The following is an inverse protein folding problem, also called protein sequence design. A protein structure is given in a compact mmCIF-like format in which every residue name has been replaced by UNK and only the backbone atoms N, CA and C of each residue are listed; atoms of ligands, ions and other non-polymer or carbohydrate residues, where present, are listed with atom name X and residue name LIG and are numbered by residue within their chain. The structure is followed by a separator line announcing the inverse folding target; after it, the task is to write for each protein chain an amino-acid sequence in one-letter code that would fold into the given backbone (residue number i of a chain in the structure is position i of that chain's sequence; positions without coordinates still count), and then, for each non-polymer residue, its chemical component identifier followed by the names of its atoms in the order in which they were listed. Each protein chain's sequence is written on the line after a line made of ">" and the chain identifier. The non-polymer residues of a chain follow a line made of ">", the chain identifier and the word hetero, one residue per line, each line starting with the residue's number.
data_IF_258908365480
#
_entry.id   IF_258908365480
#
_cell.length_a   1.000
_cell.length_b   1.000
_cell.length_c   1.000
_cell.angle_alpha   90.00
_cell.angle_beta   90.00
_cell.angle_gamma   90.00
#
_symmetry.space_group_name_H-M   'P 1'
#
loop_
_entity.id
_entity.type
_entity.pdbx_description
1 polymer ?
#
# COMPACT_ATOMS: atom_id res chain seq x y z
N UNK A 1 -0.20 -15.46 24.95
CA UNK A 1 0.22 -15.44 23.08
C UNK A 1 0.62 -16.89 23.48
N UNK A 2 -0.07 -17.99 22.81
CA UNK A 2 0.70 -18.99 22.53
C UNK A 2 1.97 -19.04 21.69
N UNK A 3 3.04 -18.95 22.12
CA UNK A 3 4.15 -18.64 20.90
C UNK A 3 4.29 -20.05 19.84
N UNK A 4 3.97 -19.94 18.72
CA UNK A 4 4.57 -20.77 17.88
C UNK A 4 5.80 -20.76 17.56
N UNK A 5 6.67 -22.06 18.35
CA UNK A 5 8.26 -22.49 18.76
C UNK A 5 8.74 -21.96 16.98
N UNK A 6 8.06 -22.77 15.82
CA UNK A 6 8.58 -22.98 14.60
C UNK A 6 8.92 -21.29 13.83
N UNK A 7 7.43 -20.61 14.15
CA UNK A 7 7.43 -19.22 13.64
C UNK A 7 7.58 -18.49 14.15
N UNK A 8 8.51 -18.45 15.50
CA UNK A 8 9.62 -17.71 16.52
C UNK A 8 11.03 -18.62 15.98
N UNK A 9 11.42 -19.74 15.32
CA UNK A 9 12.58 -19.51 14.81
C UNK A 9 12.74 -19.09 13.37
N UNK A 10 11.61 -18.92 12.75
CA UNK A 10 11.43 -18.45 11.63
C UNK A 10 11.98 -17.07 11.38
N UNK A 11 11.64 -16.18 12.62
CA UNK A 11 11.80 -14.91 12.71
C UNK A 11 13.23 -14.80 13.24
N UNK A 12 13.64 -15.85 13.88
CA UNK A 12 15.01 -15.46 14.57
C UNK A 12 15.97 -15.61 13.42
N UNK A 13 15.96 -16.69 12.47
CA UNK A 13 16.31 -16.70 11.00
C UNK A 13 16.38 -15.55 10.28
N UNK A 14 15.41 -14.74 10.23
CA UNK A 14 15.13 -13.27 9.39
C UNK A 14 16.13 -12.73 10.22
N UNK A 15 16.10 -12.40 11.62
CA UNK A 15 17.09 -11.66 11.92
C UNK A 15 18.30 -11.84 12.26
N UNK A 16 18.80 -12.56 12.29
CA UNK A 16 20.20 -13.16 11.65
C UNK A 16 20.57 -12.61 10.23
N UNK A 17 19.42 -12.91 9.33
CA UNK A 17 20.09 -12.74 8.36
C UNK A 17 19.55 -11.05 8.06
N UNK A 18 19.14 -10.21 8.67
CA UNK A 18 19.45 -8.52 8.77
C UNK A 18 20.23 -8.55 9.78
N UNK A 19 20.70 -8.87 10.75
CA UNK A 19 22.20 -8.86 10.86
C UNK A 19 23.67 -8.62 9.98
N UNK A 20 23.45 -9.38 9.59
CA UNK A 20 24.00 -9.67 8.15
C UNK A 20 23.90 -8.57 6.91
N UNK A 21 23.06 -8.14 6.60
CA UNK A 21 22.25 -7.20 5.77
C UNK A 21 22.93 -6.71 5.09
N UNK A 22 24.48 -6.21 4.43
CA UNK A 22 24.95 -5.76 3.67
C UNK A 22 25.52 -6.42 2.20
N UNK A 23 25.57 -7.72 2.87
CA UNK A 23 26.01 -8.48 1.70
C UNK A 23 24.92 -9.63 1.10
N UNK A 24 23.71 -9.75 1.63
CA UNK A 24 22.97 -10.73 1.60
C UNK A 24 21.62 -9.95 1.06
N UNK A 25 21.51 -8.77 1.27
CA UNK A 25 19.97 -8.18 0.69
C UNK A 25 19.39 -8.45 -0.52
N UNK A 26 20.56 -8.87 -1.56
CA UNK A 26 20.52 -9.43 -3.35
C UNK A 26 20.44 -10.63 -3.60
N UNK A 27 20.62 -11.46 -2.45
CA UNK A 27 20.31 -13.38 -2.72
C UNK A 27 18.90 -13.23 -2.58
N UNK A 28 18.51 -13.62 -3.67
CA UNK A 28 17.02 -14.35 -4.12
C UNK A 28 16.80 -15.73 -3.62
N UNK A 29 17.32 -16.59 -3.26
CA UNK A 29 17.32 -17.57 -2.77
C UNK A 29 16.95 -17.77 -1.56
N UNK A 30 18.28 -16.24 -0.78
CA UNK A 30 18.12 -17.00 1.12
C UNK A 30 16.08 -15.89 1.32
N UNK A 31 16.37 -15.23 0.76
CA UNK A 31 14.53 -14.10 0.39
C UNK A 31 13.63 -15.54 0.19
N UNK A 32 13.96 -16.49 -0.41
CA UNK A 32 12.96 -17.25 -0.85
C UNK A 32 12.45 -17.90 0.10
N UNK A 33 14.11 -18.20 0.76
CA UNK A 33 13.63 -19.89 2.01
C UNK A 33 12.83 -19.19 3.20
N UNK A 34 13.28 -18.04 3.51
CA UNK A 34 12.10 -17.39 4.83
C UNK A 34 10.47 -18.18 4.24
N UNK A 35 10.17 -18.14 2.99
CA UNK A 35 8.34 -18.14 2.85
C UNK A 35 8.21 -20.00 2.68
N UNK A 36 9.19 -20.70 2.54
CA UNK A 36 8.98 -21.97 2.01
C UNK A 36 8.47 -23.46 2.34
N UNK A 37 8.46 -22.59 4.21
CA UNK A 37 7.87 -23.77 4.91
C UNK A 37 6.30 -22.92 5.44
N UNK A 38 6.19 -21.63 4.66
CA UNK A 38 4.85 -21.43 5.55
C UNK A 38 4.11 -21.47 4.83
N UNK A 39 2.21 -21.73 5.00
CA UNK A 39 1.25 -21.94 4.52
C UNK A 39 0.07 -20.76 4.85
N UNK A 40 -0.96 -20.83 4.30
CA UNK A 40 -1.77 -19.51 4.20
C UNK A 40 -2.44 -19.24 5.50
N UNK A 41 -2.41 -20.51 6.67
CA UNK A 41 -3.04 -20.31 7.81
C UNK A 41 -2.04 -19.72 9.07
N UNK A 42 -0.47 -20.23 8.59
CA UNK A 42 0.37 -19.40 9.22
C UNK A 42 0.43 -17.90 8.77
N UNK A 43 0.38 -17.11 8.02
CA UNK A 43 0.24 -15.87 7.46
C UNK A 43 -1.17 -15.06 8.08
N UNK A 44 -2.13 -16.29 7.63
CA UNK A 44 -3.73 -15.44 8.49
C UNK A 44 -3.20 -15.02 9.68
N UNK A 45 -3.60 -16.59 10.64
CA UNK A 45 -3.38 -16.38 12.20
C UNK A 45 -2.37 -16.28 13.11
N UNK A 46 -0.63 -15.94 12.12
CA UNK A 46 0.21 -15.57 13.66
C UNK A 46 1.11 -14.41 12.52
N UNK A 47 1.32 -14.87 11.24
CA UNK A 47 2.47 -13.60 11.00
C UNK A 47 2.02 -12.04 11.21
N UNK A 48 0.38 -12.29 10.28
CA UNK A 48 0.03 -10.96 9.88
C UNK A 48 -0.47 -10.10 11.21
N UNK A 49 -0.90 -11.14 12.18
CA UNK A 49 -1.77 -10.56 13.49
C UNK A 49 -0.57 -10.15 14.29
N UNK A 50 0.81 -10.47 14.15
CA UNK A 50 1.91 -10.08 14.81
C UNK A 50 1.99 -9.06 14.50
N UNK A 51 2.45 -8.80 12.88
CA UNK A 51 3.01 -7.58 12.38
C UNK A 51 1.95 -6.47 12.36
N UNK A 52 0.85 -6.60 12.31
CA UNK A 52 -0.35 -6.02 12.56
C UNK A 52 -0.21 -4.86 14.39
N UNK A 53 -0.16 -6.39 15.11
CA UNK A 53 0.28 -5.70 16.97
C UNK A 53 1.64 -4.79 16.94
N UNK A 54 2.79 -4.79 16.33
CA UNK A 54 3.61 -4.56 16.75
C UNK A 54 4.12 -3.21 15.53
N UNK A 55 3.24 -2.91 14.24
CA UNK A 55 2.64 -1.55 14.00
C UNK A 55 2.54 -0.94 14.52
N UNK A 56 0.79 -1.11 15.15
CA UNK A 56 -0.13 -0.08 15.94
C UNK A 56 0.54 0.13 17.41
N UNK A 57 1.84 -0.90 18.29
CA UNK A 57 2.43 -0.32 19.06
C UNK A 57 3.55 0.59 19.01
N UNK A 58 4.37 0.35 17.65
CA UNK A 58 4.99 1.42 17.43
C UNK A 58 4.60 2.80 16.98
N UNK A 59 2.95 2.87 16.37
CA UNK A 59 2.19 3.88 16.10
C UNK A 59 2.38 4.69 17.25
N UNK A 60 1.91 3.97 18.49
CA UNK A 60 1.61 5.37 19.45
C UNK A 60 3.01 6.18 20.02
N UNK A 61 2.29 7.24 20.79
CA UNK A 61 3.42 8.50 21.23
C UNK A 61 4.54 7.66 21.79
N UNK A 62 4.29 7.20 22.63
CA UNK A 62 5.67 6.69 23.95
C UNK A 62 5.63 5.22 24.01
N UNK A 63 6.80 4.78 23.06
CA UNK A 63 6.84 3.63 22.83
C UNK A 63 8.56 3.29 23.25
N UNK A 64 8.44 2.37 24.33
CA UNK A 64 9.41 1.79 25.07
C UNK A 64 10.15 0.52 23.91
N UNK A 65 11.32 0.73 24.09
CA UNK A 65 12.11 -0.71 22.78
C UNK A 65 11.80 -0.43 21.61
N UNK A 66 11.94 1.32 20.91
CA UNK A 66 11.41 1.04 19.62
C UNK A 66 12.49 0.51 18.80
N UNK A 67 13.39 0.49 18.87
CA UNK A 67 15.16 -0.37 17.85
C UNK A 67 14.86 -1.34 18.09
N UNK A 68 14.17 -2.11 19.24
CA UNK A 68 14.20 -3.59 18.60
C UNK A 68 12.53 -4.00 18.13
N UNK A 69 11.72 -3.10 18.28
CA UNK A 69 10.23 -3.40 17.70
C UNK A 69 10.55 -2.68 16.03
N UNK A 70 11.50 -1.78 16.10
CA UNK A 70 11.65 -2.01 14.19
C UNK A 70 12.45 -2.87 13.95
N UNK A 71 13.34 -3.21 14.42
CA UNK A 71 14.19 -4.64 13.67
C UNK A 71 13.00 -5.80 13.10
N UNK A 72 12.38 -6.37 14.42
CA UNK A 72 11.22 -6.75 14.54
C UNK A 72 9.77 -6.75 13.17
N UNK A 73 9.40 -5.29 13.12
CA UNK A 73 8.94 -5.51 12.15
C UNK A 73 10.00 -5.59 10.58
N UNK A 74 10.78 -4.94 10.38
CA UNK A 74 11.86 -5.49 9.25
C UNK A 74 11.42 -6.81 8.55
N UNK A 75 11.79 -7.69 9.82
CA UNK A 75 11.77 -9.39 9.70
C UNK A 75 10.45 -9.41 9.51
N UNK A 76 9.33 -9.55 9.60
CA UNK A 76 7.84 -9.65 9.66
C UNK A 76 7.64 -9.02 7.98
N UNK A 77 8.33 -7.88 7.42
CA UNK A 77 8.45 -7.16 6.40
C UNK A 77 9.35 -8.20 5.04
N UNK A 78 10.08 -8.99 5.33
CA UNK A 78 10.73 -9.60 4.65
C UNK A 78 10.16 -11.19 4.64
N UNK A 79 9.95 -11.54 5.58
CA UNK A 79 8.65 -12.79 5.62
C UNK A 79 7.44 -12.53 4.79
N UNK A 80 6.94 -11.52 5.22
CA UNK A 80 5.75 -11.23 4.15
C UNK A 80 5.65 -11.28 2.89
N UNK A 81 7.02 -10.28 2.62
CA UNK A 81 7.10 -9.95 0.76
C UNK A 81 8.00 -11.95 0.41
N UNK A 82 8.97 -12.29 1.21
CA UNK A 82 8.80 -13.45 0.93
C UNK A 82 7.62 -14.51 0.23
N UNK A 83 6.97 -14.44 1.34
CA UNK A 83 5.43 -15.26 1.16
C UNK A 83 4.78 -14.79 -0.20
N UNK A 84 4.51 -13.41 -0.08
CA UNK A 84 3.93 -13.27 -1.05
C UNK A 84 4.23 -13.03 -2.18
N UNK A 85 5.93 -12.88 -2.69
CA UNK A 85 6.70 -12.73 -4.30
C UNK A 85 6.80 -14.23 -4.42
N UNK A 86 7.27 -15.41 -3.85
CA UNK A 86 7.92 -16.60 -4.03
C UNK A 86 6.53 -17.85 -4.02
N UNK A 87 5.77 -17.56 -2.43
CA UNK A 87 5.18 -18.83 -2.33
C UNK A 87 3.40 -19.04 -3.43
N UNK A 88 3.08 -17.73 -3.25
CA UNK A 88 1.73 -17.60 -3.85
C UNK A 88 1.25 -17.38 -5.48
N UNK A 89 0.88 -18.27 -6.25
CA UNK A 89 0.79 -17.92 -7.51
C UNK A 89 -0.02 -16.57 -8.10
N UNK A 90 -0.90 -16.18 -7.37
CA UNK A 90 -1.40 -15.79 -7.83
C UNK A 90 -1.24 -14.21 -6.35
N UNK A 91 -0.36 -13.44 -6.39
CA UNK A 91 0.08 -12.43 -5.58
C UNK A 91 -1.00 -11.13 -4.74
N UNK A 92 -1.98 -11.02 -5.54
CA UNK A 92 -2.89 -10.00 -6.02
C UNK A 92 -3.68 -9.91 -5.11
N UNK A 93 -4.47 -10.86 -4.99
CA UNK A 93 -5.88 -11.04 -3.43
C UNK A 93 -5.08 -10.35 -2.32
N UNK A 94 -3.60 -11.20 -1.84
CA UNK A 94 -3.50 -11.82 -0.81
C UNK A 94 -2.83 -9.69 -0.42
N UNK A 95 -2.06 -9.27 -1.83
CA UNK A 95 -1.56 -7.94 -1.60
C UNK A 95 -2.73 -6.99 -1.59
N UNK A 96 -3.75 -6.85 -2.24
CA UNK A 96 -4.53 -5.64 -2.34
C UNK A 96 -5.80 -5.80 -1.88
N UNK A 97 -6.63 -7.00 -1.21
CA UNK A 97 -7.69 -7.33 -0.16
C UNK A 97 -7.01 -7.05 0.65
N UNK A 98 -5.69 -7.99 1.09
CA UNK A 98 -5.63 -8.32 2.87
C UNK A 98 -4.48 -7.01 3.59
N UNK A 99 -3.63 -6.83 2.51
CA UNK A 99 -2.91 -6.08 2.62
C UNK A 99 -3.27 -4.37 2.52
N UNK A 100 -3.56 -3.99 1.58
CA UNK A 100 -4.11 -2.78 1.05
C UNK A 100 -5.62 -2.61 1.72
N UNK A 101 -6.68 -2.96 1.10
CA UNK A 101 -8.29 -3.15 1.43
C UNK A 101 -8.35 -2.94 2.58
N UNK A 102 -8.54 -4.17 3.13
CA UNK A 102 -8.56 -4.56 4.64
C UNK A 102 -7.78 -3.77 5.41
N UNK A 103 -6.71 -3.40 5.44
CA UNK A 103 -6.18 -2.35 6.47
C UNK A 103 -6.49 -1.17 6.17
N UNK A 104 -6.76 -0.48 5.17
CA UNK A 104 -7.51 0.81 5.17
C UNK A 104 -8.84 0.99 5.21
N UNK A 105 -9.70 -0.10 5.24
CA UNK A 105 -10.56 0.39 5.77
C UNK A 105 -10.68 -0.11 7.30
N UNK A 106 -10.53 -1.20 7.68
CA UNK A 106 -10.24 -1.35 9.46
C UNK A 106 -9.55 -0.83 10.12
N UNK A 107 -8.56 -0.40 9.98
CA UNK A 107 -7.57 -0.12 10.79
C UNK A 107 -7.07 1.41 10.65
N UNK A 108 -7.33 2.26 9.83
CA UNK A 108 -7.25 3.81 9.26
C UNK A 108 -8.53 4.44 9.31
N UNK A 109 -9.10 4.02 8.03
CA UNK A 109 -10.52 5.15 8.26
C UNK A 109 -11.63 4.74 9.54
N UNK A 110 -11.97 3.46 9.64
CA UNK A 110 -12.59 2.95 10.92
C UNK A 110 -12.08 3.47 11.91
N UNK A 111 -13.36 4.33 13.35
CA UNK A 111 -12.74 4.41 14.31
C UNK A 111 -12.08 3.84 15.65
N UNK A 112 -11.88 2.54 14.68
CA UNK A 112 -11.28 1.29 15.87
C UNK A 112 -10.10 1.09 16.61
N UNK A 113 -9.46 2.42 16.10
CA UNK A 113 -8.04 2.40 16.74
C UNK A 113 -8.07 3.23 17.96
N UNK A 114 -9.37 3.71 18.17
CA UNK A 114 -9.07 4.98 19.20
C UNK A 114 -9.17 3.91 20.59
N UNK A 115 -9.57 2.36 20.45
CA UNK A 115 -9.67 1.86 21.49
C UNK A 115 -9.15 0.38 21.66
N UNK A 116 -8.37 0.56 20.97
CA UNK A 116 -7.58 -0.87 21.30
C UNK A 116 -7.15 -1.86 22.15
N UNK A 117 -7.20 -2.82 22.62
CA UNK A 117 -7.24 -3.19 23.39
C UNK A 117 -5.72 -4.43 23.51
N UNK A 118 -4.81 -3.81 22.33
CA UNK A 118 -3.52 -4.37 22.42
C UNK A 118 -2.69 -2.83 23.22
N UNK A 119 -3.05 -1.62 22.91
CA UNK A 119 -2.21 -0.70 23.33
C UNK A 119 -2.81 -0.81 24.70
N UNK A 120 -3.67 -0.58 25.54
CA UNK A 120 -3.77 -0.66 26.84
C UNK A 120 -3.54 -2.02 27.46
N UNK A 121 -2.90 -3.31 26.91
CA UNK A 121 -2.12 -3.88 27.51
C UNK A 121 -0.57 -4.01 27.83
N UNK A 122 -0.02 -2.82 26.73
CA UNK A 122 1.37 -2.34 26.41
C UNK A 122 1.85 -1.72 27.13
N UNK A 123 0.27 -0.18 27.29
CA UNK A 123 0.75 1.04 27.68
C UNK A 123 -0.48 1.27 28.81
N UNK A 124 -0.04 1.01 29.90
CA UNK A 124 -0.37 1.00 31.26
C UNK A 124 -1.15 3.04 31.56
N UNK A 125 -1.04 3.68 30.67
CA UNK A 125 -1.78 4.80 31.00
C UNK A 125 -2.71 5.01 29.73
N UNK A 126 -4.01 5.92 30.60
CA UNK A 126 -5.09 5.71 29.73
C UNK A 126 -4.52 7.12 29.11
N UNK A 127 -5.03 7.44 28.08
CA UNK A 127 -5.17 7.81 27.06
C UNK A 127 -3.63 8.05 25.31
N UNK A 128 -3.40 7.29 25.56
CA UNK A 128 -2.03 6.73 24.64
C UNK A 128 -3.37 6.49 23.16
N UNK A 129 -3.09 6.97 22.29
CA UNK A 129 -3.77 7.16 20.71
C UNK A 129 -2.69 6.73 19.75
N UNK A 130 -3.10 5.42 19.18
CA UNK A 130 -2.23 5.56 17.81
C UNK A 130 -2.47 6.81 16.35
N UNK A 131 -1.29 7.23 16.60
CA UNK A 131 -1.06 8.09 15.34
C UNK A 131 -0.90 7.20 13.91
N UNK A 132 -2.80 7.64 13.39
CA UNK A 132 -2.91 6.74 11.87
C UNK A 132 -2.36 6.63 10.96
N UNK A 133 -1.26 8.36 10.86
CA UNK A 133 -0.08 8.26 9.98
C UNK A 133 0.72 8.34 9.87
N UNK A 134 1.26 7.56 11.53
CA UNK A 134 2.37 6.38 11.43
C UNK A 134 2.38 5.41 11.40
N UNK A 135 1.32 4.37 11.87
CA UNK A 135 0.21 3.38 11.32
C UNK A 135 0.59 2.72 10.12
N UNK A 136 -0.21 4.02 9.10
CA UNK A 136 -0.27 3.75 7.41
C UNK A 136 1.20 4.08 7.06
N UNK A 137 2.05 4.74 7.13
CA UNK A 137 3.67 4.64 6.74
C UNK A 137 4.12 3.83 6.83
N UNK A 138 4.26 2.90 8.32
CA UNK A 138 4.52 1.89 8.52
C UNK A 138 4.28 0.52 7.73
N UNK A 139 3.08 0.95 7.52
CA UNK A 139 2.40 -0.48 6.64
C UNK A 139 2.65 -0.44 5.43
N UNK A 140 2.54 1.22 4.52
CA UNK A 140 2.73 0.97 3.26
C UNK A 140 4.42 0.88 2.98
N UNK A 141 5.18 0.89 3.92
CA UNK A 141 6.79 0.36 3.60
C UNK A 141 6.72 -1.23 2.67
N UNK A 142 5.21 -2.09 3.88
CA UNK A 142 5.53 -3.16 3.31
C UNK A 142 5.61 -3.57 1.68
N UNK A 143 4.19 -2.57 1.87
CA UNK A 143 3.82 -2.48 -0.03
C UNK A 143 4.86 -2.19 -0.89
N UNK A 144 5.74 -1.30 -0.59
CA UNK A 144 6.91 -0.94 -1.15
C UNK A 144 7.75 -2.00 -1.46
N UNK A 145 8.32 -2.48 -0.22
CA UNK A 145 8.97 -4.18 -0.22
C UNK A 145 8.39 -5.05 -1.08
N UNK A 146 7.17 -5.42 -1.44
CA UNK A 146 6.74 -6.41 -1.93
C UNK A 146 6.34 -5.70 -3.34
N UNK A 147 6.13 -4.61 -3.06
CA UNK A 147 6.84 -4.08 -5.12
C UNK A 147 8.16 -4.28 -5.38
N UNK A 148 8.68 -3.88 -5.06
CA UNK A 148 10.18 -3.73 -5.24
C UNK A 148 11.03 -5.20 -5.17
N UNK A 149 10.44 -6.41 -4.76
CA UNK A 149 10.71 -7.20 -4.40
C UNK A 149 10.22 -8.00 -5.77
N UNK A 150 8.93 -7.76 -5.84
CA UNK A 150 8.50 -8.29 -7.28
C UNK A 150 9.29 -7.99 -8.52
N UNK A 151 9.34 -6.98 -8.71
CA UNK A 151 9.98 -6.36 -9.93
C UNK A 151 11.21 -7.15 -9.89
N UNK A 152 12.45 -7.19 -9.08
CA UNK A 152 13.64 -7.45 -8.90
C UNK A 152 13.68 -8.62 -9.28
N UNK A 153 12.70 -9.67 -9.07
CA UNK A 153 12.33 -10.45 -9.35
C UNK A 153 11.92 -11.20 -11.02
N UNK A 154 11.25 -10.40 -11.46
CA UNK A 154 10.11 -9.96 -12.70
C UNK A 154 11.97 -9.84 -13.45
N UNK A 155 12.89 -8.62 -13.11
CA UNK A 155 14.34 -8.27 -14.12
C UNK A 155 15.31 -9.26 -14.14
N UNK A 156 15.21 -10.21 -12.88
CA UNK A 156 16.34 -11.31 -12.85
C UNK A 156 16.52 -12.14 -13.80
N UNK A 157 16.20 -11.96 -14.81
CA UNK A 157 16.65 -13.21 -16.03
C UNK A 157 16.32 -14.66 -15.50
N UNK A 158 15.43 -14.90 -14.84
CA UNK A 158 14.87 -16.42 -14.36
C UNK A 158 13.94 -16.64 -15.44
N UNK A 159 13.55 -17.75 -15.35
CA UNK A 159 12.58 -18.65 -16.81
C UNK A 159 11.37 -18.27 -16.23
N UNK A 160 11.45 -17.32 -15.21
CA UNK A 160 9.84 -17.55 -14.65
C UNK A 160 9.51 -15.47 -14.59
N UNK A 161 10.52 -15.11 -15.37
CA UNK A 161 10.32 -13.75 -15.50
C UNK A 161 9.41 -13.08 -15.69
N UNK A 162 8.76 -13.36 -17.23
CA UNK A 162 7.52 -13.18 -17.59
C UNK A 162 5.87 -13.13 -17.10
N UNK A 163 5.98 -14.23 -16.06
CA UNK A 163 4.99 -14.64 -14.88
C UNK A 163 4.91 -13.18 -13.96
N UNK A 164 5.58 -13.13 -13.68
CA UNK A 164 6.63 -12.42 -12.27
C UNK A 164 5.69 -10.70 -12.73
N UNK A 165 6.43 -10.22 -13.80
CA UNK A 165 6.05 -9.08 -14.54
C UNK A 165 4.83 -9.27 -14.52
N UNK A 166 3.93 -9.74 -15.09
CA UNK A 166 2.77 -9.82 -15.52
C UNK A 166 2.03 -9.37 -14.03
N UNK A 167 1.96 -10.35 -12.84
CA UNK A 167 1.57 -10.17 -11.35
C UNK A 167 2.57 -8.69 -11.12
N UNK A 168 3.29 -8.20 -11.21
CA UNK A 168 3.33 -6.84 -10.86
C UNK A 168 2.47 -5.51 -11.76
N UNK A 169 2.52 -5.81 -12.74
CA UNK A 169 1.59 -5.02 -13.47
C UNK A 169 0.25 -4.85 -13.01
N UNK A 170 -0.35 -6.56 -12.98
CA UNK A 170 -1.77 -6.65 -12.36
C UNK A 170 -1.84 -5.92 -10.97
N UNK A 171 -0.44 -5.88 -9.98
CA UNK A 171 -1.00 -5.17 -8.96
C UNK A 171 -0.83 -3.76 -8.39
N UNK A 172 0.01 -3.59 -9.66
CA UNK A 172 0.03 -1.61 -9.78
C UNK A 172 -1.33 -1.35 -10.71
N UNK A 173 -1.99 -2.23 -11.65
CA UNK A 173 -2.62 -1.77 -12.13
C UNK A 173 -4.05 -1.13 -10.87
N UNK A 174 -4.13 -2.44 -9.55
CA UNK A 174 -5.21 -2.53 -8.95
C UNK A 174 -5.05 -1.61 -7.63
N UNK A 175 -3.90 -1.20 -7.87
CA UNK A 175 -3.33 -0.06 -6.54
C UNK A 175 -3.75 1.06 -7.20
N UNK A 176 -3.24 1.27 -8.74
CA UNK A 176 -3.66 3.09 -8.76
C UNK A 176 -5.30 2.78 -9.39
N UNK A 177 -6.13 1.91 -9.06
CA UNK A 177 -7.77 1.75 -9.59
C UNK A 177 -8.22 2.05 -7.92
N UNK A 178 -6.83 1.66 -6.76
CA UNK A 178 -8.01 2.10 -5.48
C UNK A 178 -7.18 3.68 -5.22
N UNK A 179 -6.50 3.71 -5.63
CA UNK A 179 -5.83 5.54 -5.49
C UNK A 179 -6.94 6.81 -5.82
N UNK A 180 -7.36 5.96 -7.38
CA UNK A 180 -8.19 6.64 -8.32
C UNK A 180 -9.91 6.53 -7.14
N UNK A 181 -10.00 5.50 -6.36
CA UNK A 181 -11.29 5.09 -5.99
C UNK A 181 -11.42 6.12 -4.41
N UNK A 182 -10.18 5.82 -3.99
CA UNK A 182 -9.92 7.14 -2.65
C UNK A 182 -10.39 8.95 -3.14
N UNK A 183 -9.55 8.93 -4.19
CA UNK A 183 -9.54 10.41 -5.11
C UNK A 183 -11.49 10.82 -5.40
N UNK A 184 -12.01 9.63 -5.67
CA UNK A 184 -13.74 9.88 -5.68
C UNK A 184 -14.15 10.30 -4.83
N UNK A 185 -14.03 9.48 -3.75
CA UNK A 185 -14.49 9.54 -2.46
C UNK A 185 -14.40 10.67 -2.07
N UNK A 186 -13.08 11.64 -1.88
CA UNK A 186 -12.47 12.84 -1.51
C UNK A 186 -13.35 13.67 -2.03
N UNK A 187 -13.84 13.47 -3.50
CA UNK A 187 -14.30 14.93 -4.43
C UNK A 187 -15.95 14.28 -3.65
N UNK A 188 -16.56 13.34 -3.48
CA UNK A 188 -17.65 13.26 -2.83
C UNK A 188 -18.10 13.82 -2.12
N UNK A 189 -16.84 13.71 -1.58
CA UNK A 189 -17.29 14.42 0.17
C UNK A 189 -16.60 15.99 0.13
N UNK A 190 -15.82 16.39 -0.87
CA UNK A 190 -16.04 18.02 -0.49
C UNK A 190 -17.24 19.08 -1.15
N UNK A 191 -17.92 18.18 -1.03
CA UNK A 191 -19.44 19.73 -1.21
C UNK A 191 -18.77 20.32 -2.59
N UNK A 192 -18.96 19.58 -3.61
CA UNK A 192 -18.93 20.43 -4.96
C UNK A 192 -19.60 21.55 -5.26
N UNK A 193 -19.70 22.83 -4.66
CA UNK A 193 -20.07 23.87 -4.55
C UNK A 193 -19.50 24.90 -5.87
N UNK A 194 -18.11 24.84 -6.60
CA UNK A 194 -17.83 25.00 -7.49
C UNK A 194 -17.59 24.58 -8.60
N UNK A 195 -19.14 25.62 -9.25
CA UNK A 195 -19.37 25.99 -11.06
C UNK A 195 -18.67 24.94 -11.44
N UNK A 196 -19.21 23.93 -12.17
CA UNK A 196 -19.38 22.80 -13.25
C UNK A 196 -19.20 23.44 -14.48
N UNK A 197 -19.97 25.22 -14.56
CA UNK A 197 -20.26 25.96 -16.06
C UNK A 197 -19.19 25.99 -16.68
N UNK A 198 -18.01 26.55 -15.98
CA UNK A 198 -16.96 27.14 -16.74
C UNK A 198 -15.76 26.45 -17.53
N UNK A 199 -15.47 25.02 -16.69
CA UNK A 199 -14.38 23.99 -16.80
C UNK A 199 -14.53 23.10 -17.73
N UNK A 200 -15.44 22.90 -18.39
CA UNK A 200 -16.16 21.61 -19.09
C UNK A 200 -15.47 21.20 -20.60
N UNK A 201 -14.67 22.44 -20.80
CA UNK A 201 -13.35 22.56 -21.63
C UNK A 201 -12.33 22.22 -21.74
N UNK A 202 -11.67 21.74 -20.29
CA UNK A 202 -10.39 21.64 -19.56
C UNK A 202 -10.29 19.94 -20.09
N UNK A 203 -8.83 19.87 -20.88
CA UNK A 203 -9.12 18.37 -21.26
C UNK A 203 -9.04 17.34 -19.82
N UNK A 204 -8.97 17.64 -18.59
CA UNK A 204 -8.71 16.82 -17.39
C UNK A 204 -10.26 16.19 -17.13
N UNK A 205 -10.83 17.48 -17.22
CA UNK A 205 -12.23 17.32 -17.04
C UNK A 205 -13.03 16.54 -17.90
N UNK A 206 -13.06 16.43 -18.93
CA UNK A 206 -13.41 15.80 -19.93
C UNK A 206 -13.11 14.22 -19.82
N UNK A 207 -11.78 13.94 -19.36
CA UNK A 207 -10.84 12.60 -19.29
C UNK A 207 -11.69 12.04 -17.83
N UNK A 208 -12.12 13.14 -17.00
CA UNK A 208 -12.41 12.78 -15.50
C UNK A 208 -14.09 12.47 -16.07
N UNK A 209 -14.95 12.75 -16.63
CA UNK A 209 -16.32 12.82 -16.87
C UNK A 209 -16.34 11.02 -17.93
N UNK A 210 -15.18 10.96 -18.63
CA UNK A 210 -15.60 9.88 -19.75
C UNK A 210 -15.21 8.24 -18.36
N UNK A 211 -13.67 9.19 -17.63
CA UNK A 211 -13.66 7.71 -16.57
C UNK A 211 -14.87 7.56 -15.39
N UNK A 212 -15.15 8.68 -15.38
CA UNK A 212 -16.63 8.06 -13.81
C UNK A 212 -17.67 6.74 -14.57
N UNK A 213 -18.11 7.51 -15.91
CA UNK A 213 -19.27 6.69 -15.98
C UNK A 213 -19.06 5.08 -16.68
N UNK A 214 -17.39 4.90 -16.73
CA UNK A 214 -16.57 2.98 -16.86
C UNK A 214 -16.15 2.82 -15.30
N UNK A 215 -16.36 3.57 -14.12
CA UNK A 215 -15.02 3.25 -13.51
C UNK A 215 -16.27 2.09 -12.28
N UNK A 216 -15.41 0.91 -12.03
CA UNK A 216 -16.03 0.42 -10.85
C UNK A 216 -15.92 1.09 -9.14
N UNK A 217 -17.48 1.59 -9.39
CA UNK A 217 -17.81 1.79 -8.09
C UNK A 217 -17.87 1.07 -7.06
N UNK A 218 -17.63 -0.17 -7.08
CA UNK A 218 -17.07 -1.01 -5.52
C UNK A 218 -16.94 -0.03 -4.66
N UNK A 219 -14.96 -0.03 -4.50
CA UNK A 219 -14.57 0.68 -3.81
C UNK A 219 -14.71 1.89 -3.22
N UNK A 220 -15.55 2.64 -4.52
CA UNK A 220 -15.95 4.17 -3.89
C UNK A 220 -16.89 3.72 -2.93
N UNK A 221 -18.45 3.30 -3.21
CA UNK A 221 -18.99 2.94 -2.12
C UNK A 221 -18.94 2.37 -0.87
N UNK A 222 -18.10 1.80 -1.05
CA UNK A 222 -17.30 0.70 0.39
C UNK A 222 -16.72 1.99 1.38
N UNK A 223 -15.88 2.86 0.41
CA UNK A 223 -14.55 4.12 1.55
C UNK A 223 -16.13 4.72 1.90
N UNK A 224 -16.76 5.19 0.97
CA UNK A 224 -18.01 6.39 1.78
C UNK A 224 -18.65 6.12 2.93
N UNK A 225 -18.96 4.33 3.01
CA UNK A 225 -19.66 3.77 3.64
C UNK A 225 -19.13 4.02 4.81
N UNK A 226 -17.80 3.38 4.84
CA UNK A 226 -16.58 2.94 6.53
C UNK A 226 -16.60 4.53 6.87
N UNK A 227 -16.53 5.75 5.98
CA UNK A 227 -15.61 6.52 6.39
C UNK A 227 -17.14 7.65 7.17
N UNK A 228 -18.37 7.56 6.51
CA UNK A 228 -19.14 7.82 7.21
C UNK A 228 -20.05 7.33 8.33
N UNK A 229 -19.52 6.07 8.65
CA UNK A 229 -20.16 5.28 9.91
C UNK A 229 -18.86 5.31 11.01
N UNK A 230 -17.60 6.01 10.74
CA UNK A 230 -16.18 6.62 11.37
C UNK A 230 -17.12 7.17 12.70
N UNK A 231 -18.32 8.24 12.72
CA UNK A 231 -18.94 9.19 13.75
C UNK A 231 -17.86 10.01 13.79
N UNK A 232 -16.73 10.84 12.66
CA UNK A 232 -15.77 11.31 12.87
C UNK A 232 -16.38 12.80 12.01
N UNK A 233 -16.31 13.88 12.43
CA UNK A 233 -16.49 14.89 11.58
C UNK A 233 -16.58 15.34 10.01
N UNK A 234 -16.87 15.85 9.37
CA UNK A 234 -16.64 16.08 7.95
C UNK A 234 -15.38 16.12 7.40
N UNK A 235 -14.86 17.32 8.35
CA UNK A 235 -13.29 17.55 7.98
C UNK A 235 -12.32 16.72 8.25
N UNK A 236 -12.29 16.00 9.96
CA UNK A 236 -12.22 14.93 10.01
C UNK A 236 -11.79 13.72 9.34
N UNK A 237 -13.12 13.40 8.14
CA UNK A 237 -13.12 12.01 7.54
C UNK A 237 -12.02 12.33 6.08
N UNK A 238 -12.27 13.92 5.82
CA UNK A 238 -11.40 14.62 4.90
C UNK A 238 -9.81 14.53 4.48
N UNK A 239 -9.32 15.15 5.93
CA UNK A 239 -7.86 14.62 6.51
C UNK A 239 -7.52 13.45 6.48
N UNK A 240 -8.36 12.39 7.24
CA UNK A 240 -8.37 10.93 6.96
C UNK A 240 -7.65 10.46 5.54
N UNK A 241 -8.86 10.71 4.85
CA UNK A 241 -8.45 10.45 3.12
C UNK A 241 -7.53 11.09 2.58
N UNK A 242 -7.19 12.16 2.99
CA UNK A 242 -6.10 12.82 2.21
C UNK A 242 -4.53 12.08 2.41
N UNK A 243 -4.83 12.40 3.97
CA UNK A 243 -4.02 11.67 4.57
C UNK A 243 -3.23 9.97 3.75
N UNK A 244 -4.14 9.00 3.68
CA UNK A 244 -4.45 7.92 2.87
C UNK A 244 -3.86 8.00 1.59
N UNK A 245 -4.42 8.92 0.60
CA UNK A 245 -3.93 9.23 -0.46
C UNK A 245 -2.53 9.49 -1.11
N UNK A 246 -2.28 10.66 0.33
CA UNK A 246 -0.70 11.18 0.47
C UNK A 246 0.13 9.65 0.20
N UNK A 247 -0.14 8.61 1.59
CA UNK A 247 0.81 7.47 1.99
C UNK A 247 0.77 6.71 0.60
N UNK A 248 -0.71 6.84 -0.14
CA UNK A 248 -0.83 5.52 -1.06
C UNK A 248 0.83 6.40 -2.48
N UNK A 249 0.20 7.43 -2.59
CA UNK A 249 1.21 8.23 -3.59
C UNK A 249 2.37 8.10 -3.25
N UNK A 250 3.34 8.22 -2.04
CA UNK A 250 4.58 7.73 -1.46
C UNK A 250 4.90 6.26 -2.23
N UNK A 251 3.93 5.54 -1.68
CA UNK A 251 4.33 4.31 -2.28
C UNK A 251 4.60 3.82 -3.82
N UNK A 252 3.96 4.67 -4.86
CA UNK A 252 4.11 5.05 -6.14
C UNK A 252 5.88 5.41 -6.64
N UNK A 253 5.70 6.34 -5.69
CA UNK A 253 7.06 7.61 -5.72
C UNK A 253 8.41 6.80 -5.25
N UNK A 254 8.31 5.40 -4.39
CA UNK A 254 9.00 4.65 -4.27
C UNK A 254 9.11 3.04 -4.85
N UNK A 255 8.31 2.92 -5.60
CA UNK A 255 8.86 1.59 -6.69
C UNK A 255 10.41 1.97 -7.47
N UNK A 256 10.73 1.15 -7.76
CA UNK A 256 11.87 1.17 -8.87
C UNK A 256 11.68 1.06 -10.32
N UNK A 257 10.85 1.91 -10.46
CA UNK A 257 10.39 2.41 -11.94
C UNK A 257 11.77 1.85 -13.21
N UNK A 258 12.94 2.50 -12.74
CA UNK A 258 13.85 2.49 -13.78
C UNK A 258 14.11 1.02 -14.39
N UNK A 259 14.11 0.04 -13.11
CA UNK A 259 13.73 -0.81 -14.10
C UNK A 259 12.60 -1.59 -15.26
N UNK A 260 11.88 -0.73 -15.15
CA UNK A 260 10.85 -1.46 -16.17
C UNK A 260 10.94 -0.84 -17.86
N UNK A 261 12.61 0.46 -17.46
CA UNK A 261 12.35 0.13 -19.16
C UNK A 261 13.12 -0.70 -20.37
N UNK A 262 14.06 -1.68 -20.02
CA UNK A 262 14.29 -2.29 -20.98
C UNK A 262 13.13 -3.30 -21.26
N UNK A 263 11.73 -3.50 -20.49
CA UNK A 263 10.80 -4.17 -20.88
C UNK A 263 9.39 -3.42 -20.81
N UNK A 264 9.61 -2.14 -21.15
CA UNK A 264 7.90 -0.98 -21.64
C UNK A 264 7.93 -1.55 -22.95
N UNK A 265 9.59 -2.04 -23.75
CA UNK A 265 9.13 -2.33 -25.69
C UNK A 265 8.54 -3.53 -25.44
N UNK A 266 8.50 -4.35 -24.81
CA UNK A 266 8.02 -5.87 -25.03
C UNK A 266 6.76 -5.92 -24.30
N UNK A 267 6.29 -5.19 -23.45
CA UNK A 267 5.21 -5.60 -22.92
C UNK A 267 4.04 -4.08 -22.91
N UNK A 268 4.15 -3.39 -24.08
CA UNK A 268 3.98 -2.27 -24.48
C UNK A 268 2.07 -2.07 -23.77
N UNK A 269 1.32 -3.19 -24.29
CA UNK A 269 -0.15 -3.24 -23.12
C UNK A 269 0.22 -3.23 -22.58
N UNK A 270 0.69 -3.41 -21.44
CA UNK A 270 0.86 -3.47 -20.02
C UNK A 270 1.32 -2.17 -19.33
N UNK A 271 1.87 -1.23 -20.23
CA UNK A 271 2.81 -0.07 -19.97
C UNK A 271 1.56 1.28 -20.20
N UNK A 272 0.76 0.80 -21.37
CA UNK A 272 0.04 1.48 -21.73
C UNK A 272 -1.64 1.52 -20.92
N UNK A 273 -1.87 0.52 -20.46
CA UNK A 273 -2.43 0.33 -19.01
C UNK A 273 -2.04 1.14 -17.59
N UNK A 274 -0.79 1.12 -17.48
CA UNK A 274 -0.03 1.98 -16.45
C UNK A 274 0.10 3.47 -16.57
N UNK A 275 0.26 3.68 -17.51
CA UNK A 275 -0.06 5.11 -18.83
C UNK A 275 -1.26 5.44 -18.23
N UNK A 276 -2.08 4.96 -18.64
CA UNK A 276 -3.39 5.19 -18.56
C UNK A 276 -3.85 5.61 -17.14
N UNK A 277 -3.70 5.04 -16.64
CA UNK A 277 -4.18 4.80 -14.98
C UNK A 277 -3.43 6.02 -14.24
N UNK A 278 -2.28 6.36 -14.45
CA UNK A 278 -1.62 7.38 -13.81
C UNK A 278 -2.57 8.82 -14.91
N UNK A 279 -2.65 8.94 -15.85
CA UNK A 279 -3.71 10.08 -16.33
C UNK A 279 -4.94 10.24 -15.34
N UNK A 280 -5.45 8.78 -15.67
CA UNK A 280 -6.89 8.91 -14.65
C UNK A 280 -6.79 9.64 -13.04
N UNK A 281 -5.90 8.98 -12.67
CA UNK A 281 -5.30 9.73 -11.12
C UNK A 281 -5.03 11.04 -11.48
N UNK A 282 -4.34 11.12 -12.31
CA UNK A 282 -4.35 12.73 -12.20
C UNK A 282 -5.03 13.78 -12.87
N UNK A 283 -6.38 13.06 -13.38
CA UNK A 283 -7.38 14.24 -13.95
C UNK A 283 -8.35 14.02 -12.37
N UNK A 284 -8.66 12.36 -11.88
CA UNK A 284 -9.06 12.98 -10.77
C UNK A 284 -8.73 13.95 -9.48
N UNK A 285 -7.50 14.11 -9.47
CA UNK A 285 -6.45 14.86 -8.59
C UNK A 285 -7.25 16.39 -9.10
N UNK A 286 -7.26 16.74 -10.25
CA UNK A 286 -7.01 18.21 -10.50
C UNK A 286 -8.50 18.31 -10.73
N UNK A 287 -9.59 17.42 -10.16
CA UNK A 287 -10.79 17.67 -10.17
C UNK A 287 -10.95 17.76 -8.48
N UNK A 288 -10.18 16.83 -7.87
CA UNK A 288 -10.57 17.46 -6.21
C UNK A 288 -9.86 18.40 -5.79
N UNK A 289 -8.74 19.04 -6.60
CA UNK A 289 -8.47 20.32 -6.28
C UNK A 289 -7.81 20.99 -5.21
N UNK A 290 -7.01 19.40 -4.51
CA UNK A 290 -6.26 19.87 -3.41
C UNK A 290 -4.60 19.87 -4.14
N UNK A 291 -4.38 21.22 -3.85
CA UNK A 291 -2.78 21.44 -4.14
C UNK A 291 -1.48 21.01 -3.60
N UNK A 292 -1.72 20.43 -2.31
CA UNK A 292 -0.56 19.24 -1.83
C UNK A 292 -0.91 18.20 -2.74
N UNK A 293 -1.93 17.24 -2.65
CA UNK A 293 -2.15 16.21 -3.37
C UNK A 293 -1.73 15.86 -4.73
N UNK A 294 -1.87 17.07 -5.81
CA UNK A 294 -1.65 17.31 -6.75
C UNK A 294 0.23 17.09 -6.75
N UNK A 295 0.66 18.44 -6.14
CA UNK A 295 1.91 18.64 -6.11
C UNK A 295 2.89 17.30 -5.71
N UNK A 296 2.30 16.43 -4.45
CA UNK A 296 2.88 15.24 -4.75
C UNK A 296 2.92 14.33 -5.93
N UNK A 297 1.80 14.14 -5.94
CA UNK A 297 1.56 13.27 -6.98
C UNK A 297 2.53 13.89 -8.70
N UNK A 298 2.69 14.66 -9.03
CA UNK A 298 3.45 15.84 -10.11
C UNK A 298 5.14 15.08 -9.57
N UNK A 299 5.58 14.91 -9.02
CA UNK A 299 6.77 14.72 -8.06
C UNK A 299 7.12 13.50 -8.06
N UNK A 300 6.21 12.38 -8.05
CA UNK A 300 6.74 10.84 -8.38
C UNK A 300 7.58 10.40 -9.51
N UNK A 301 8.42 9.87 -9.38
CA UNK A 301 9.15 9.37 -10.22
C UNK A 301 8.76 8.32 -11.01
N UNK A 302 7.91 8.61 -11.96
CA UNK A 302 7.31 8.03 -13.17
C UNK A 302 8.45 7.63 -14.16
N UNK A 303 8.17 6.38 -14.79
CA UNK A 303 9.17 6.33 -16.12
C UNK A 303 8.74 6.86 -17.26
N UNK A 304 9.70 7.12 -18.16
CA UNK A 304 9.25 8.42 -18.84
C UNK A 304 7.99 7.88 -19.65
N UNK A 305 7.87 6.64 -20.15
CA UNK A 305 6.88 6.01 -21.31
C UNK A 305 5.45 5.96 -20.44
N UNK A 306 5.51 6.59 -18.92
CA UNK A 306 3.74 7.07 -18.40
C UNK A 306 3.75 8.53 -18.58
N UNK A 307 4.98 8.89 -18.89
CA UNK A 307 4.50 10.89 -19.08
C UNK A 307 4.46 11.11 -20.55
N UNK A 308 4.99 10.53 -21.90
CA UNK A 308 5.34 11.02 -22.78
C UNK A 308 3.56 10.48 -23.45
N UNK A 309 2.61 10.80 -23.04
CA UNK A 309 1.64 9.88 -23.42
C UNK A 309 0.63 11.31 -24.14
#
# INVERSE_FOLDING_TARGET
>A
MKANKHLLMQLDVVYQYLLNFKKLSNNFDIIKSLGEDLNAQDMSRWALPNYNSIIKILSADKVHRQKALGRLIICFQVLLSSYCCYKLDDPRKFVFECLLVKFIRKDILSNKTKNSKIIQRFHSKDGSSIKKSKLLRLHCKLLVVIFNLKLKIATSSTEKSNVHIVHFFQMIDDFCVYVESLIHALIAHSSFKNSTGDRKSLAFNQRYMARIKVFPDKHVKDILLVVSESGNESLQRMETLKMVIKELLRVLDSILWPLLNDYAIQHKARVDIVARERMNIQAALLIAGDLDLISEFRLISWPSWAIDL
#
